data_IF_183300648435
#
_entry.id   IF_183300648435
#
_cell.length_a   1.000
_cell.length_b   1.000
_cell.length_c   1.000
_cell.angle_alpha   90.00
_cell.angle_beta   90.00
_cell.angle_gamma   90.00
#
_symmetry.space_group_name_H-M   'P 1'
#
loop_
_entity.id
_entity.type
_entity.pdbx_description
1 polymer ?
#
# COMPACT_ATOMS: atom_id res chain seq x y z
N UNK A 1 2.24 3.04 29.09
CA UNK A 1 1.83 2.01 27.91
C UNK A 1 1.25 2.44 26.73
N UNK A 2 2.23 2.34 25.62
CA UNK A 2 1.42 2.70 24.05
C UNK A 2 0.60 2.08 24.10
N UNK A 3 -0.87 2.51 23.53
CA UNK A 3 -1.64 1.84 22.34
C UNK A 3 -1.78 1.27 21.45
N UNK A 4 -1.88 0.42 21.00
CA UNK A 4 -1.97 0.30 19.33
C UNK A 4 -2.25 1.03 17.84
N UNK A 5 -2.91 2.16 18.45
CA UNK A 5 -3.26 2.78 17.68
C UNK A 5 -1.83 4.14 17.52
N UNK A 6 -1.29 4.38 18.85
CA UNK A 6 -0.20 5.28 18.81
C UNK A 6 1.09 4.51 18.31
N UNK A 7 1.41 3.48 18.38
CA UNK A 7 2.08 2.11 17.56
C UNK A 7 2.03 2.50 15.85
N UNK A 8 0.47 2.37 15.80
CA UNK A 8 0.23 2.12 14.28
C UNK A 8 0.37 3.71 13.81
N UNK A 9 0.33 4.53 14.33
CA UNK A 9 0.56 6.01 13.56
C UNK A 9 1.77 6.12 13.65
N UNK A 10 3.20 5.98 14.85
CA UNK A 10 4.55 6.03 14.90
C UNK A 10 5.54 5.29 13.65
N UNK A 11 4.59 3.39 13.42
CA UNK A 11 5.23 3.13 12.01
C UNK A 11 5.16 3.66 10.93
N UNK A 12 3.71 4.33 10.43
CA UNK A 12 3.33 4.75 9.09
C UNK A 12 3.91 6.40 9.37
N UNK A 13 4.53 7.09 10.18
CA UNK A 13 5.47 8.11 9.89
C UNK A 13 6.70 7.63 9.45
N UNK A 14 7.58 6.58 10.47
CA UNK A 14 8.93 6.37 10.31
C UNK A 14 8.92 5.76 8.80
N UNK A 15 7.47 4.58 8.07
CA UNK A 15 7.70 4.50 6.96
C UNK A 15 7.69 5.49 5.87
N UNK A 16 6.84 6.56 6.28
CA UNK A 16 6.91 7.86 5.21
C UNK A 16 8.29 8.51 5.18
N UNK A 17 8.87 8.59 6.35
CA UNK A 17 10.30 9.32 6.43
C UNK A 17 11.33 8.20 5.37
N UNK A 18 11.21 6.62 5.40
CA UNK A 18 11.88 5.84 4.78
C UNK A 18 11.52 6.37 3.00
N UNK A 19 10.42 6.17 3.01
CA UNK A 19 9.66 5.88 1.35
C UNK A 19 10.65 7.47 0.99
N UNK A 20 10.42 8.41 1.64
CA UNK A 20 11.26 9.90 1.16
C UNK A 20 12.77 9.58 1.05
N UNK A 21 13.44 8.81 1.41
CA UNK A 21 14.96 8.73 0.81
C UNK A 21 14.86 7.76 0.09
N UNK A 22 14.12 7.44 -0.77
CA UNK A 22 13.75 6.44 -1.83
C UNK A 22 14.28 7.51 -3.44
N UNK A 23 15.54 7.30 -3.64
CA UNK A 23 15.62 7.93 -5.34
C UNK A 23 14.79 7.54 -6.70
N UNK A 24 14.40 8.17 -7.31
CA UNK A 24 13.22 8.31 -8.58
C UNK A 24 12.89 6.61 -9.18
N UNK A 25 14.23 6.29 -9.13
CA UNK A 25 14.63 5.58 -10.10
C UNK A 25 14.45 4.15 -8.65
N UNK A 26 14.39 3.95 -7.39
CA UNK A 26 14.04 2.73 -7.33
C UNK A 26 13.19 2.31 -6.93
N UNK A 27 11.81 3.41 -7.12
CA UNK A 27 10.28 3.19 -7.08
C UNK A 27 9.83 2.36 -8.28
N UNK A 28 10.60 2.34 -9.25
CA UNK A 28 10.63 1.19 -10.45
C UNK A 28 11.41 0.30 -10.14
N UNK A 29 12.05 -0.04 -9.31
CA UNK A 29 12.53 -1.47 -9.61
C UNK A 29 12.35 -2.69 -8.65
N UNK A 30 12.35 -3.64 -9.74
CA UNK A 30 11.96 -5.05 -9.00
C UNK A 30 11.88 -5.73 -7.45
N UNK A 31 10.57 -5.83 -6.83
CA UNK A 31 10.33 -6.29 -5.67
C UNK A 31 11.15 -7.61 -5.49
N UNK A 32 10.51 -8.40 -3.98
CA UNK A 32 10.32 -9.69 -3.93
C UNK A 32 9.29 -10.44 -4.51
N UNK A 33 7.77 -9.36 -4.24
CA UNK A 33 7.00 -9.81 -4.51
C UNK A 33 6.62 -9.84 -6.55
N UNK A 34 6.55 -11.42 -6.80
CA UNK A 34 6.99 -11.69 -7.80
C UNK A 34 5.71 -10.43 -8.94
N UNK A 35 6.30 -9.78 -10.36
CA UNK A 35 5.76 -8.94 -10.69
C UNK A 35 5.32 -7.88 -10.45
N UNK A 36 5.96 -7.50 -9.16
CA UNK A 36 5.86 -6.05 -8.69
C UNK A 36 6.64 -5.38 -8.06
N UNK A 37 6.90 -3.88 -8.60
CA UNK A 37 7.94 -2.87 -8.45
C UNK A 37 7.60 -2.22 -6.91
N UNK A 38 9.14 -1.63 -6.57
CA UNK A 38 8.80 -0.91 -4.93
C UNK A 38 7.44 -0.13 -5.04
N UNK A 39 7.02 0.20 -5.99
CA UNK A 39 5.62 0.95 -5.87
C UNK A 39 4.49 0.50 -5.74
N UNK A 40 4.10 -0.70 -6.14
CA UNK A 40 3.49 -1.88 -5.87
C UNK A 40 3.20 -1.90 -4.83
N UNK A 41 4.12 -2.57 -4.10
CA UNK A 41 4.46 -3.00 -2.87
C UNK A 41 3.84 -1.41 -1.27
N UNK A 42 4.78 -0.75 -2.36
CA UNK A 42 4.26 0.95 -0.97
C UNK A 42 2.79 1.01 -1.04
N UNK A 43 1.88 0.77 -2.72
CA UNK A 43 0.37 0.93 -2.98
C UNK A 43 -0.15 -0.37 -2.06
N UNK A 44 0.13 -1.30 -2.43
CA UNK A 44 -0.71 -2.36 -1.46
C UNK A 44 -0.39 -2.11 0.25
N UNK A 45 0.51 -1.35 0.71
CA UNK A 45 0.37 -1.34 2.13
C UNK A 45 -0.07 0.09 2.76
N UNK A 46 -0.12 1.06 1.48
CA UNK A 46 -1.08 2.09 2.30
C UNK A 46 -2.54 2.27 1.27
N UNK A 47 -3.32 1.28 0.49
CA UNK A 47 -4.35 1.59 0.21
C UNK A 47 -5.67 0.83 1.18
N UNK A 48 -5.13 0.31 2.16
CA UNK A 48 -6.01 -0.38 3.15
C UNK A 48 -6.50 1.13 4.14
N UNK A 49 -5.30 1.86 4.43
CA UNK A 49 -4.96 2.60 5.57
C UNK A 49 -6.66 3.79 5.43
N UNK A 50 -7.51 3.87 4.20
CA UNK A 50 -8.37 4.83 4.38
C UNK A 50 -9.23 4.12 4.47
N UNK A 51 -9.69 2.26 4.03
CA UNK A 51 -10.89 1.74 4.24
C UNK A 51 -11.49 1.48 5.61
N UNK A 52 -12.77 1.83 5.38
CA UNK A 52 -13.78 1.02 6.64
C UNK A 52 -13.47 -0.19 6.46
N UNK A 53 -13.96 -1.20 7.59
CA UNK A 53 -13.59 -2.36 7.49
C UNK A 53 -14.95 -2.96 7.24
N UNK A 54 -16.07 -1.96 6.88
CA UNK A 54 -17.22 -2.20 6.26
C UNK A 54 -16.49 -2.19 4.00
N UNK A 55 -16.22 -1.31 3.95
CA UNK A 55 -15.37 -0.84 2.50
C UNK A 55 -14.95 -1.81 2.23
N UNK A 56 -13.51 -2.44 2.86
CA UNK A 56 -12.75 -3.62 2.64
C UNK A 56 -13.78 -4.83 2.63
N UNK A 57 -14.69 -5.22 3.53
CA UNK A 57 -15.58 -6.36 3.19
C UNK A 57 -16.08 -6.63 2.06
N UNK A 58 -16.87 -5.25 1.45
CA UNK A 58 -17.88 -5.14 0.06
C UNK A 58 -16.53 -5.00 -0.99
N UNK A 59 -15.26 -4.66 -0.74
CA UNK A 59 -14.66 -5.31 -2.02
C UNK A 59 -13.46 -6.10 -1.79
N UNK A 60 -14.11 -6.89 -0.80
CA UNK A 60 -13.54 -8.27 -1.30
C UNK A 60 -14.48 -9.44 -1.74
N UNK A 61 -15.62 -9.31 -1.40
CA UNK A 61 -16.88 -9.58 -2.12
C UNK A 61 -16.86 -9.69 -3.30
N UNK A 62 -16.69 -8.03 -3.81
CA UNK A 62 -16.84 -7.45 -5.28
C UNK A 62 -15.56 -8.52 -6.27
N UNK A 63 -14.41 -8.90 -5.10
CA UNK A 63 -13.45 -9.93 -6.30
C UNK A 63 -13.55 -11.26 -5.28
N UNK A 64 -14.52 -11.82 -5.08
CA UNK A 64 -14.52 -12.77 -4.85
C UNK A 64 -13.71 -13.48 -4.34
N UNK A 65 -13.17 -12.67 -3.30
CA UNK A 65 -12.23 -13.53 -2.59
C UNK A 65 -10.93 -13.47 -2.97
N UNK A 66 -11.01 -13.21 -4.40
CA UNK A 66 -9.43 -13.26 -4.80
C UNK A 66 -8.53 -11.82 -4.36
N UNK A 67 -7.62 -12.01 -3.20
CA UNK A 67 -6.82 -11.29 -2.75
C UNK A 67 -6.08 -10.67 -3.87
N UNK A 68 -5.47 -11.62 -4.68
CA UNK A 68 -4.30 -11.11 -5.48
C UNK A 68 -4.98 -9.58 -6.18
N UNK A 69 -6.32 -10.67 -7.00
CA UNK A 69 -7.04 -9.21 -7.83
C UNK A 69 -6.79 -7.43 -7.16
N UNK A 70 -7.64 -8.15 -6.04
CA UNK A 70 -8.13 -7.05 -5.06
C UNK A 70 -6.50 -6.31 -4.91
N UNK A 71 -6.00 -6.70 -4.64
CA UNK A 71 -4.18 -5.47 -4.39
C UNK A 71 -3.97 -5.40 -6.24
N UNK A 72 -3.97 -5.78 -7.09
CA UNK A 72 -3.87 -5.47 -8.36
C UNK A 72 -4.33 -4.45 -8.99
N UNK A 73 -5.84 -4.51 -8.61
CA UNK A 73 -6.79 -3.66 -9.28
C UNK A 73 -6.50 -2.26 -8.32
N UNK A 74 -5.86 -2.29 -7.42
CA UNK A 74 -5.44 -1.00 -6.38
C UNK A 74 -4.16 0.09 -7.25
N UNK A 75 -3.15 -0.83 -7.85
CA UNK A 75 -2.48 -0.36 -8.61
C UNK A 75 -2.69 1.40 -9.42
N UNK A 76 -3.78 0.75 -10.05
CA UNK A 76 -4.42 1.45 -11.47
C UNK A 76 -5.05 3.28 -10.62
N UNK A 77 -5.33 2.49 -9.54
CA UNK A 77 -6.29 4.11 -8.23
C UNK A 77 -4.67 4.43 -8.74
N UNK A 78 -3.67 4.46 -8.21
CA UNK A 78 -2.39 5.36 -7.98
C UNK A 78 -1.42 5.28 -9.19
N UNK A 79 -1.66 4.91 -10.43
CA UNK A 79 -1.09 5.04 -11.37
C UNK A 79 -0.41 6.68 -12.16
N UNK A 80 -1.23 7.88 -11.44
CA UNK A 80 -0.97 9.23 -11.75
C UNK A 80 -0.16 10.27 -11.05
N UNK A 81 0.06 8.91 -9.61
CA UNK A 81 0.59 9.49 -8.43
C UNK A 81 2.35 9.84 -8.24
N UNK A 82 2.78 10.37 -8.73
CA UNK A 82 4.29 10.54 -8.63
C UNK A 82 4.95 10.04 -7.18
N UNK A 83 5.99 9.53 -7.12
CA UNK A 83 6.52 9.71 -5.62
C UNK A 83 7.42 10.72 -5.69
N UNK A 84 7.12 11.78 -4.59
CA UNK A 84 7.85 13.40 -4.63
C UNK A 84 8.39 12.88 -3.65
#
# INVERSE_FOLDING_TARGET
MSTVHTLARQERAEFAEFLDTLAPQQWSAASLCEGWTVRDVVVHTVTYLGHSRRSLFIEMVRHRWDVDRLNSDAFGSFAGVAPE
#
